data_IF_308029194785
#
_entry.id   IF_308029194785
#
_cell.length_a   1.000
_cell.length_b   1.000
_cell.length_c   1.000
_cell.angle_alpha   90.00
_cell.angle_beta   90.00
_cell.angle_gamma   90.00
#
_symmetry.space_group_name_H-M   'P 1'
#
loop_
_entity.id
_entity.type
_entity.pdbx_description
1 polymer ?
#
# COMPACT_ATOMS: atom_id res chain seq x y z
N UNK A 1 6.14 18.32 -6.01
CA UNK A 1 4.89 18.11 -6.09
C UNK A 1 3.87 17.62 -4.58
N UNK A 2 2.87 17.82 -4.19
CA UNK A 2 1.77 17.77 -2.77
C UNK A 2 1.71 16.39 -3.57
N UNK A 3 1.91 15.05 -3.70
CA UNK A 3 1.81 13.95 -3.46
C UNK A 3 0.40 13.35 -2.07
N UNK A 4 -0.71 13.84 -2.63
CA UNK A 4 -1.36 13.51 -1.95
C UNK A 4 -1.86 11.83 -1.75
N UNK A 5 -1.80 11.09 -0.54
CA UNK A 5 -1.34 9.97 -0.03
C UNK A 5 -2.34 9.02 -0.26
N UNK A 6 -2.66 7.99 -0.81
CA UNK A 6 -4.42 7.26 -0.95
C UNK A 6 -4.76 7.07 0.16
N UNK A 7 -6.32 7.33 0.70
CA UNK A 7 -7.08 7.89 1.33
C UNK A 7 -8.07 6.28 1.44
N UNK A 8 -8.55 5.79 0.44
CA UNK A 8 -8.91 4.37 0.74
C UNK A 8 -8.04 3.29 0.69
N UNK A 9 -8.82 2.08 0.93
CA UNK A 9 -8.28 0.95 0.33
C UNK A 9 -8.01 0.47 -1.29
N UNK A 10 -8.65 0.90 -1.96
CA UNK A 10 -8.94 0.97 -3.04
C UNK A 10 -7.78 1.70 -4.21
N UNK A 11 -7.37 3.04 -3.41
CA UNK A 11 -6.23 3.56 -3.95
C UNK A 11 -4.81 2.86 -3.39
N UNK A 12 -4.84 2.38 -2.49
CA UNK A 12 -3.54 1.90 -1.61
C UNK A 12 -3.06 0.79 -2.46
N UNK A 13 -4.12 -0.12 -2.86
CA UNK A 13 -4.47 -1.18 -4.21
C UNK A 13 -3.41 -0.52 -5.79
N UNK A 14 -4.37 0.56 -5.99
CA UNK A 14 -3.94 0.79 -7.37
C UNK A 14 -2.36 1.50 -7.23
N UNK A 15 -1.95 1.94 -5.52
CA UNK A 15 -0.49 2.62 -5.32
C UNK A 15 0.38 1.25 -5.41
N UNK A 16 0.15 0.40 -4.50
CA UNK A 16 1.00 -1.13 -4.83
C UNK A 16 0.88 -1.87 -5.75
N UNK A 17 0.26 -1.71 -7.08
CA UNK A 17 0.05 -2.63 -8.36
C UNK A 17 1.70 -2.42 -9.02
N UNK A 18 2.10 -1.02 -8.21
CA UNK A 18 3.29 -0.63 -9.12
C UNK A 18 4.84 -1.48 -8.21
N UNK A 19 4.57 -2.38 -7.74
CA UNK A 19 5.13 -2.61 -7.35
C UNK A 19 5.28 -4.53 -7.84
N UNK A 20 6.22 -4.45 -8.29
CA UNK A 20 6.37 -6.12 -8.86
C UNK A 20 6.96 -7.31 -8.21
N UNK A 21 7.56 -7.43 -6.85
CA UNK A 21 8.10 -8.16 -5.92
C UNK A 21 7.92 -7.56 -4.91
N UNK A 22 7.56 -9.22 -3.58
CA UNK A 22 7.18 -9.03 -2.49
C UNK A 22 7.83 -7.74 -1.78
N UNK A 23 8.98 -7.93 -1.95
CA UNK A 23 10.50 -6.75 -1.24
C UNK A 23 10.00 -5.21 -1.77
N UNK A 24 9.16 -5.35 -3.00
CA UNK A 24 8.99 -4.01 -3.16
C UNK A 24 7.98 -3.15 -2.43
N UNK A 25 7.28 -4.18 -2.65
CA UNK A 25 5.77 -4.00 -1.86
C UNK A 25 6.06 -3.64 -0.09
N UNK A 26 6.37 -3.82 0.75
CA UNK A 26 6.78 -4.18 1.80
C UNK A 26 7.79 -3.07 2.08
N UNK A 27 8.70 -2.57 1.09
CA UNK A 27 9.56 -1.29 1.31
C UNK A 27 8.51 0.21 0.99
N UNK A 28 7.11 -0.03 -0.41
CA UNK A 28 6.40 1.02 0.05
C UNK A 28 5.47 0.94 1.02
N UNK A 29 5.14 -0.12 1.87
CA UNK A 29 4.12 -0.21 2.87
C UNK A 29 4.86 0.51 4.28
N UNK A 30 6.28 0.01 4.30
CA UNK A 30 7.21 0.65 5.54
C UNK A 30 7.33 2.00 5.22
N UNK A 31 7.59 2.76 4.03
CA UNK A 31 7.20 4.21 3.73
C UNK A 31 5.64 4.91 3.90
N UNK A 32 4.90 4.41 3.49
CA UNK A 32 3.69 4.77 4.13
C UNK A 32 3.75 5.00 5.42
N UNK A 33 3.36 3.42 5.85
CA UNK A 33 3.01 3.52 7.70
C UNK A 33 4.01 4.68 8.47
N UNK A 34 5.38 4.81 7.87
CA UNK A 34 5.93 6.11 8.60
C UNK A 34 5.01 7.52 8.35
N UNK A 35 4.32 7.88 7.38
CA UNK A 35 3.63 8.95 6.87
C UNK A 35 2.15 9.28 7.55
N UNK A 36 1.35 7.88 7.79
CA UNK A 36 0.25 8.25 7.93
C UNK A 36 0.08 8.07 9.79
N UNK A 37 -1.22 8.59 9.69
CA UNK A 37 -1.03 9.69 11.02
C UNK A 37 -2.24 8.82 12.05
N UNK A 38 -3.18 8.35 11.75
CA UNK A 38 -4.63 7.58 12.10
C UNK A 38 -4.52 5.83 11.82
N UNK A 39 -5.22 5.26 13.29
CA UNK A 39 -4.83 3.62 12.55
C UNK A 39 -6.32 3.40 11.62
N UNK A 40 -6.71 4.20 11.06
CA UNK A 40 -7.94 3.94 10.26
C UNK A 40 -6.83 4.45 8.97
N UNK A 41 -6.48 5.39 8.43
CA UNK A 41 -5.38 5.38 7.28
C UNK A 41 -4.10 4.19 7.31
N UNK A 42 -3.67 4.12 8.21
CA UNK A 42 -3.12 2.55 8.15
C UNK A 42 -3.51 1.48 7.80
N UNK A 43 -4.81 1.15 8.58
CA UNK A 43 -5.56 -0.38 8.23
C UNK A 43 -5.81 -0.39 6.46
N UNK A 44 -6.18 1.30 6.13
CA UNK A 44 -6.37 1.04 4.68
C UNK A 44 -5.54 0.69 3.96
N UNK A 45 -4.24 1.22 4.22
CA UNK A 45 -2.89 1.28 3.47
C UNK A 45 -2.25 -0.83 3.86
N UNK A 46 -2.64 -1.24 4.93
CA UNK A 46 -2.38 -2.50 5.08
C UNK A 46 -3.16 -3.80 4.21
N UNK A 47 -4.16 -3.21 4.12
CA UNK A 47 -5.40 -4.09 3.44
C UNK A 47 -5.24 -3.74 2.24
N UNK A 48 -4.59 -3.03 1.36
CA UNK A 48 -4.27 -2.45 0.15
C UNK A 48 -3.23 -3.58 -0.07
N UNK A 49 -2.18 -3.40 0.79
CA UNK A 49 -0.62 -4.41 0.60
C UNK A 49 -1.16 -5.83 0.38
N UNK A 50 -2.24 -6.39 1.56
CA UNK A 50 -2.75 -7.81 1.50
C UNK A 50 -3.15 -7.88 0.14
N UNK A 51 -3.99 -7.42 -0.23
CA UNK A 51 -4.11 -7.09 -1.30
C UNK A 51 -3.49 -7.59 -2.87
N UNK A 52 -2.54 -6.78 -2.99
CA UNK A 52 -1.82 -6.86 -3.78
C UNK A 52 -0.32 -7.95 -3.61
N UNK A 53 -0.19 -8.36 -2.30
CA UNK A 53 0.37 -9.38 -1.74
C UNK A 53 -0.41 -11.06 -2.32
N UNK A 54 -1.65 -10.89 -2.24
CA UNK A 54 -2.15 -11.91 -3.42
C UNK A 54 -2.38 -11.97 -4.26
N UNK A 55 -2.27 -10.48 -5.55
CA UNK A 55 -2.33 -10.49 -6.56
C UNK A 55 -0.53 -11.51 -7.17
N UNK A 56 0.20 -10.60 -6.27
CA UNK A 56 1.59 -10.99 -6.61
C UNK A 56 1.99 -12.70 -6.09
N UNK A 57 1.36 -13.16 -5.01
CA UNK A 57 1.39 -15.11 -4.98
C UNK A 57 0.81 -15.87 -5.87
N UNK A 58 -0.64 -15.14 -6.65
CA UNK A 58 -1.40 -15.88 -7.57
C UNK A 58 -0.76 -15.71 -9.03
N UNK A 59 0.38 -15.16 -9.38
CA UNK A 59 0.82 -14.58 -10.70
C UNK A 59 0.20 -13.86 -11.90
#
# INVERSE_FOLDING_TARGET
MNETLPTSRTDWLIYFRRAKTVDTLDLMLDGALRKLKTPREQADAILGHEARLNEIEKG
#
